data_IF_548181913233
#
_entry.id   IF_548181913233
#
_cell.length_a   1.000
_cell.length_b   1.000
_cell.length_c   1.000
_cell.angle_alpha   90.00
_cell.angle_beta   90.00
_cell.angle_gamma   90.00
#
_symmetry.space_group_name_H-M   'P 1'
#
loop_
_entity.id
_entity.type
_entity.pdbx_description
1 polymer ?
#
# COMPACT_ATOMS: atom_id res chain seq x y z
N UNK A 1 25.14 -28.04 7.92
CA UNK A 1 26.23 -26.94 7.16
C UNK A 1 25.17 -25.66 7.23
N UNK A 2 25.11 -25.26 8.77
CA UNK A 2 25.83 -24.28 8.87
C UNK A 2 25.14 -22.66 8.98
N UNK A 3 24.14 -22.47 9.61
CA UNK A 3 23.17 -21.58 9.68
C UNK A 3 24.16 -20.14 10.45
N UNK A 4 25.61 -20.17 10.96
CA UNK A 4 26.36 -19.65 11.53
C UNK A 4 27.53 -18.48 10.75
N UNK A 5 27.35 -18.69 9.37
CA UNK A 5 28.12 -17.83 8.78
C UNK A 5 27.08 -16.00 8.52
N UNK A 6 26.11 -15.96 9.01
CA UNK A 6 25.34 -14.52 8.55
C UNK A 6 25.18 -13.11 9.70
N UNK A 7 25.69 -13.77 10.63
CA UNK A 7 25.38 -13.03 12.10
C UNK A 7 26.94 -11.96 11.91
N UNK A 8 27.96 -12.53 11.31
CA UNK A 8 29.39 -11.66 11.36
C UNK A 8 29.26 -10.59 10.35
N UNK A 9 27.98 -10.19 9.67
CA UNK A 9 27.83 -8.55 9.03
C UNK A 9 26.74 -8.28 9.64
N UNK A 10 26.40 -8.19 10.78
CA UNK A 10 25.54 -7.82 11.78
C UNK A 10 26.19 -6.44 12.61
N UNK A 11 27.60 -6.67 12.72
CA UNK A 11 28.31 -6.08 13.47
C UNK A 11 29.15 -4.38 12.90
N UNK A 12 28.87 -4.98 11.41
CA UNK A 12 30.22 -3.49 10.76
C UNK A 12 28.71 -2.73 10.12
N UNK A 13 27.64 -2.88 10.52
CA UNK A 13 26.65 -1.97 10.16
C UNK A 13 27.03 -0.82 10.78
N UNK A 14 27.58 -0.61 12.06
CA UNK A 14 27.66 0.45 12.92
C UNK A 14 29.37 1.01 12.86
N UNK A 15 29.69 0.93 12.81
CA UNK A 15 31.48 0.84 12.13
C UNK A 15 32.19 0.75 11.12
N UNK A 16 32.01 1.73 9.82
CA UNK A 16 32.89 1.81 8.76
C UNK A 16 32.71 1.32 7.67
N UNK A 17 31.75 1.30 7.27
CA UNK A 17 31.81 1.27 5.60
C UNK A 17 31.54 2.62 5.07
N UNK A 18 32.20 3.06 3.82
CA UNK A 18 32.71 4.13 3.44
C UNK A 18 31.02 4.78 3.15
N UNK A 19 31.09 5.98 2.96
CA UNK A 19 30.36 7.30 3.32
C UNK A 19 30.55 7.80 1.81
N UNK A 20 30.16 6.45 1.39
CA UNK A 20 30.43 7.08 -0.64
C UNK A 20 29.51 6.80 -1.26
N UNK A 21 28.02 6.23 -0.60
CA UNK A 21 27.30 6.00 -1.34
C UNK A 21 26.01 7.09 -2.08
N UNK A 22 26.44 8.30 -1.67
CA UNK A 22 25.28 9.15 -1.91
C UNK A 22 23.77 8.54 -3.36
N UNK A 23 24.50 7.51 -4.61
CA UNK A 23 24.13 7.22 -5.22
C UNK A 23 23.09 6.08 -5.29
N UNK A 24 22.63 5.45 -4.15
CA UNK A 24 21.80 3.98 -4.05
C UNK A 24 20.39 3.69 -4.75
N UNK A 25 20.12 5.04 -4.46
CA UNK A 25 18.60 4.98 -4.57
C UNK A 25 18.39 5.64 -6.10
N UNK A 26 17.38 4.87 -7.04
CA UNK A 26 16.88 5.42 -7.66
C UNK A 26 15.33 5.24 -7.55
N UNK A 27 14.94 6.97 -7.33
CA UNK A 27 13.54 6.63 -7.08
C UNK A 27 12.32 6.42 -8.24
N UNK A 28 11.22 6.43 -7.68
CA UNK A 28 10.18 6.37 -8.88
C UNK A 28 9.85 7.42 -10.10
N UNK A 29 10.44 9.20 -9.58
CA UNK A 29 10.69 9.95 -9.81
C UNK A 29 11.61 9.94 -10.73
N UNK A 30 13.24 9.36 -10.45
CA UNK A 30 13.93 9.28 -11.26
C UNK A 30 13.79 8.35 -12.57
N UNK A 31 13.26 7.39 -11.86
CA UNK A 31 12.91 6.29 -12.93
C UNK A 31 11.63 6.79 -14.77
N UNK A 32 11.30 7.44 -14.00
CA UNK A 32 9.98 8.01 -14.80
C UNK A 32 10.34 9.10 -15.66
N UNK A 33 11.30 10.19 -15.51
CA UNK A 33 11.84 11.22 -16.36
C UNK A 33 10.86 11.85 -16.17
N UNK A 34 10.57 12.49 -17.48
CA UNK A 34 9.37 13.65 -17.80
C UNK A 34 7.99 12.96 -18.31
N UNK A 35 8.27 11.55 -18.19
CA UNK A 35 6.97 10.92 -18.94
C UNK A 35 6.57 9.58 -17.29
N UNK A 36 5.85 10.55 -16.70
CA UNK A 36 5.43 10.07 -15.23
C UNK A 36 4.09 8.98 -15.20
N UNK A 37 3.08 9.19 -16.29
CA UNK A 37 2.00 8.32 -16.49
C UNK A 37 2.43 7.02 -17.61
N UNK A 38 2.47 5.63 -16.74
CA UNK A 38 1.99 5.10 -17.55
C UNK A 38 0.67 3.78 -17.82
N UNK A 39 0.08 3.90 -18.66
CA UNK A 39 -1.12 3.33 -18.07
C UNK A 39 -0.62 1.32 -17.25
N UNK A 40 -1.66 0.87 -16.69
CA UNK A 40 -1.26 -0.82 -16.82
C UNK A 40 -1.57 -1.85 -18.05
N UNK A 41 -0.38 -2.70 -18.49
CA UNK A 41 -0.77 -3.23 -19.63
C UNK A 41 -0.92 -4.50 -19.05
N UNK A 42 -1.23 -5.98 -19.68
CA UNK A 42 -1.67 -6.95 -19.08
C UNK A 42 -0.36 -7.93 -18.00
N UNK A 43 0.86 -7.32 -18.30
CA UNK A 43 1.67 -8.02 -17.50
C UNK A 43 1.88 -7.28 -16.31
N UNK A 44 1.45 -6.41 -16.08
CA UNK A 44 1.34 -4.96 -14.82
C UNK A 44 0.92 -5.74 -13.87
N UNK A 45 -0.46 -6.98 -14.43
CA UNK A 45 -0.79 -7.63 -13.61
C UNK A 45 -0.80 -8.74 -13.40
N UNK A 46 0.37 -9.15 -14.10
CA UNK A 46 0.49 -10.25 -13.22
C UNK A 46 1.60 -10.50 -11.93
N UNK A 47 1.23 -11.75 -11.47
CA UNK A 47 1.65 -12.20 -9.92
C UNK A 47 3.36 -12.19 -10.20
N UNK A 48 4.01 -11.42 -10.13
CA UNK A 48 5.63 -11.53 -10.40
C UNK A 48 6.43 -12.78 -9.56
N UNK A 49 5.92 -12.95 -8.84
CA UNK A 49 6.85 -13.95 -7.61
C UNK A 49 8.51 -13.73 -7.36
N UNK A 50 8.66 -12.79 -7.37
CA UNK A 50 10.15 -12.18 -7.48
C UNK A 50 10.89 -12.99 -6.66
N UNK A 51 12.18 -13.55 -7.45
CA UNK A 51 13.35 -13.99 -6.47
C UNK A 51 14.29 -13.79 -5.33
N UNK A 52 14.45 -14.44 -5.06
CA UNK A 52 15.44 -13.47 -3.35
C UNK A 52 14.36 -13.12 -2.26
N UNK A 53 14.37 -12.81 -1.33
CA UNK A 53 13.50 -12.61 -0.25
C UNK A 53 12.64 -11.38 -0.85
N UNK A 54 11.69 -11.57 -0.78
CA UNK A 54 10.44 -10.62 -1.57
C UNK A 54 9.23 -11.08 -0.71
N UNK A 55 8.51 -10.03 -0.98
CA UNK A 55 7.09 -9.71 -0.76
C UNK A 55 6.32 -9.21 -1.64
N UNK A 56 4.98 -9.93 -2.16
CA UNK A 56 4.51 -9.32 -3.08
C UNK A 56 2.88 -9.88 -2.68
N UNK A 57 2.22 -8.48 -2.69
CA UNK A 57 0.91 -8.65 -2.51
C UNK A 57 0.09 -7.71 -3.36
N UNK A 58 -1.60 -8.14 -2.99
CA UNK A 58 -2.42 -7.76 -4.08
C UNK A 58 -3.51 -7.30 -3.24
N UNK A 59 -3.87 -5.96 -2.70
CA UNK A 59 -4.82 -5.48 -1.49
C UNK A 59 -6.11 -4.57 -2.34
N UNK A 60 -7.22 -4.83 -2.08
CA UNK A 60 -8.39 -4.66 -2.22
C UNK A 60 -9.67 -3.93 -1.09
N UNK A 61 -9.10 -2.34 -1.30
CA UNK A 61 -9.78 -1.54 -0.29
C UNK A 61 -10.81 -1.43 -0.36
N UNK A 62 -11.93 -1.30 -0.10
CA UNK A 62 -13.55 -0.78 -0.22
C UNK A 62 -14.04 0.32 1.15
N UNK A 63 -14.09 1.35 0.91
CA UNK A 63 -14.82 2.50 1.11
C UNK A 63 -16.35 2.07 0.94
N UNK A 64 -17.07 2.06 1.92
CA UNK A 64 -18.83 1.73 1.65
C UNK A 64 -19.59 2.85 2.08
N UNK A 65 -20.70 3.14 1.47
CA UNK A 65 -21.33 3.97 1.63
C UNK A 65 -22.34 3.59 2.60
N UNK A 66 -22.11 3.32 3.45
CA UNK A 66 -22.68 3.17 4.93
C UNK A 66 -21.76 4.16 6.06
N UNK A 67 -20.43 4.78 5.17
CA UNK A 67 -19.25 5.18 6.14
C UNK A 67 -17.85 4.13 6.63
N UNK A 68 -18.13 3.03 6.59
CA UNK A 68 -17.53 1.91 7.15
C UNK A 68 -16.43 1.32 6.15
N UNK A 69 -15.37 0.69 6.08
CA UNK A 69 -14.23 0.52 5.55
C UNK A 69 -13.79 -1.09 5.52
N UNK A 70 -13.50 -1.59 4.45
CA UNK A 70 -13.20 -2.73 4.53
C UNK A 70 -11.88 -3.18 3.60
N UNK A 71 -10.97 -4.22 3.49
CA UNK A 71 -9.99 -5.22 2.50
C UNK A 71 -10.26 -6.60 2.86
N UNK A 72 -9.75 -6.63 1.45
CA UNK A 72 -9.22 -7.93 1.19
C UNK A 72 -7.28 -7.92 0.98
N UNK A 73 -6.42 -8.41 1.14
CA UNK A 73 -4.98 -8.84 1.20
C UNK A 73 -4.31 -10.38 0.66
N UNK A 74 -3.92 -10.36 -0.19
CA UNK A 74 -3.35 -11.60 -0.34
C UNK A 74 -1.80 -11.43 -0.44
N UNK A 75 -0.94 -11.79 0.38
CA UNK A 75 0.17 -12.07 0.56
C UNK A 75 1.22 -12.97 0.20
N UNK A 76 1.61 -13.37 -0.80
CA UNK A 76 3.02 -14.22 -1.22
C UNK A 76 4.19 -13.55 -0.77
N UNK A 77 4.75 -14.21 0.23
CA UNK A 77 6.13 -13.84 1.13
C UNK A 77 7.38 -15.40 0.76
N UNK A 78 8.47 -14.83 0.57
CA UNK A 78 9.33 -16.03 0.47
C UNK A 78 10.83 -15.42 1.54
N UNK A 79 10.21 -14.28 2.51
CA UNK A 79 10.58 -13.75 3.44
C UNK A 79 11.03 -14.68 4.68
N UNK A 80 12.54 -15.29 4.31
CA UNK A 80 12.38 -16.14 5.86
C UNK A 80 12.48 -17.98 4.92
N UNK A 81 12.15 -18.39 3.87
CA UNK A 81 12.35 -19.50 3.21
C UNK A 81 12.06 -19.01 1.67
N UNK A 82 13.18 -19.66 0.90
CA UNK A 82 13.49 -19.20 -0.97
C UNK A 82 12.65 -20.09 -1.12
N UNK A 83 12.92 -21.21 -0.16
CA UNK A 83 11.61 -22.67 -0.90
C UNK A 83 10.55 -23.38 -0.82
N UNK A 84 10.03 -22.11 0.23
CA UNK A 84 8.76 -22.60 0.94
C UNK A 84 8.03 -21.48 1.47
N UNK A 85 7.61 -20.81 0.17
CA UNK A 85 6.74 -19.45 0.41
C UNK A 85 5.36 -19.26 1.61
N UNK A 86 5.37 -18.68 2.49
CA UNK A 86 4.57 -18.52 3.06
C UNK A 86 3.42 -17.65 1.93
N UNK A 87 1.68 -17.96 2.06
CA UNK A 87 0.52 -17.34 1.36
C UNK A 87 0.18 -17.04 2.65
N UNK A 88 -0.71 -15.63 2.08
CA UNK A 88 -1.46 -15.39 3.59
C UNK A 88 -2.65 -14.16 3.04
N UNK A 89 -4.03 -14.51 3.39
CA UNK A 89 -5.28 -14.07 3.28
C UNK A 89 -5.19 -13.11 5.00
N UNK A 90 -5.42 -11.90 4.49
CA UNK A 90 -5.49 -10.50 5.32
C UNK A 90 -6.54 -9.79 5.12
N UNK A 91 -7.46 -10.10 5.97
CA UNK A 91 -9.02 -8.58 6.02
C UNK A 91 -9.67 -7.88 6.97
N UNK A 92 -9.65 -6.87 6.66
CA UNK A 92 -11.03 -6.31 7.52
C UNK A 92 -11.78 -6.40 7.54
N UNK A 93 -12.97 -5.77 8.40
CA UNK A 93 -14.16 -5.01 8.26
C UNK A 93 -14.14 -4.40 9.60
N UNK A 94 -14.48 -2.88 8.85
CA UNK A 94 -15.16 -2.07 10.05
C UNK A 94 -16.01 -1.54 9.38
N UNK A 95 -17.46 -1.32 10.05
CA UNK A 95 -18.90 -1.36 10.28
C UNK A 95 -19.14 -0.57 11.25
N UNK A 96 -19.94 0.82 10.77
CA UNK A 96 -20.25 1.58 12.10
C UNK A 96 -21.85 1.31 12.64
N UNK A 97 -22.30 0.52 11.51
CA UNK A 97 -23.87 0.29 11.44
C UNK A 97 -23.85 -0.93 12.22
N UNK A 98 -23.04 -2.12 12.37
CA UNK A 98 -23.19 -2.79 12.72
C UNK A 98 -22.13 -3.16 14.17
N UNK A 99 -21.74 -2.32 14.46
CA UNK A 99 -20.04 -2.14 15.66
C UNK A 99 -19.25 -3.32 15.81
N UNK A 100 -18.85 -3.39 14.50
CA UNK A 100 -18.19 -4.39 13.70
C UNK A 100 -16.77 -3.49 13.24
N UNK A 101 -15.63 -4.40 14.48
CA UNK A 101 -14.29 -3.68 13.98
C UNK A 101 -13.42 -5.05 14.08
N UNK A 102 -13.14 -5.50 12.92
CA UNK A 102 -12.75 -7.11 13.26
C UNK A 102 -11.69 -7.04 11.66
N UNK A 103 -10.37 -7.58 12.28
CA UNK A 103 -8.98 -7.90 11.65
C UNK A 103 -8.96 -9.47 11.68
N UNK A 104 -8.55 -10.26 10.26
CA UNK A 104 -8.61 -11.63 10.65
C UNK A 104 -7.00 -11.55 9.36
N UNK A 105 -6.18 -12.63 9.96
CA UNK A 105 -4.98 -12.91 9.27
C UNK A 105 -5.15 -14.54 9.35
N UNK A 106 -5.18 -15.70 7.72
CA UNK A 106 -5.28 -16.77 7.67
C UNK A 106 -4.34 -17.34 6.96
N UNK A 107 -3.58 -18.27 7.14
CA UNK A 107 -2.45 -18.84 5.88
C UNK A 107 -2.96 -19.74 5.44
N UNK A 108 -2.62 -19.78 4.01
CA UNK A 108 -3.55 -20.41 3.07
C UNK A 108 -3.01 -21.49 2.40
N UNK A 109 -3.06 -22.29 1.77
CA UNK A 109 -2.36 -23.62 1.33
C UNK A 109 -2.88 -23.66 0.03
N UNK A 110 -1.95 -24.51 -0.84
CA UNK A 110 -2.27 -25.06 -2.60
C UNK A 110 -2.89 -23.78 -3.36
N UNK A 111 -1.33 -22.70 -3.56
CA UNK A 111 -1.32 -21.70 -4.03
C UNK A 111 -1.07 -22.06 -5.77
N UNK A 112 -2.21 -21.35 -6.83
CA UNK A 112 -2.28 -21.64 -8.10
C UNK A 112 -2.46 -20.70 -8.66
N UNK A 113 -1.50 -20.10 -9.72
CA UNK A 113 -2.05 -19.10 -10.94
C UNK A 113 -2.60 -19.81 -12.11
N UNK A 114 -3.63 -18.67 -12.67
CA UNK A 114 -3.95 -19.37 -14.13
C UNK A 114 -2.73 -19.02 -15.32
N UNK A 115 -2.89 -19.44 -16.44
CA UNK A 115 -2.03 -19.82 -17.11
C UNK A 115 -0.88 -18.13 -17.21
N UNK A 116 -2.02 -17.48 -17.60
CA UNK A 116 -1.79 -16.04 -17.52
C UNK A 116 -0.98 -15.22 -16.34
N UNK A 117 -1.03 -15.56 -15.35
CA UNK A 117 -0.17 -15.27 -13.90
C UNK A 117 -1.47 -14.23 -13.53
N UNK A 118 -2.18 -14.00 -13.60
CA UNK A 118 -3.67 -12.50 -13.36
C UNK A 118 -4.17 -12.65 -12.22
N UNK A 119 -4.70 -14.10 -12.03
CA UNK A 119 -5.51 -14.52 -11.03
C UNK A 119 -5.08 -15.34 -9.78
N UNK A 120 -5.24 -15.89 -8.70
CA UNK A 120 -4.52 -16.70 -7.56
C UNK A 120 -5.72 -17.43 -7.54
N UNK A 121 -5.21 -18.72 -7.05
CA UNK A 121 -6.34 -19.39 -6.23
C UNK A 121 -5.56 -20.07 -5.28
N UNK A 122 -5.92 -20.37 -3.88
CA UNK A 122 -6.09 -21.08 -2.93
C UNK A 122 -6.72 -22.06 -2.36
N UNK A 123 -6.65 -22.84 -1.57
CA UNK A 123 -7.40 -23.75 -0.78
C UNK A 123 -8.75 -22.83 -0.04
N UNK A 124 -10.39 -22.60 -0.01
CA UNK A 124 -10.74 -22.00 0.31
C UNK A 124 -11.18 -20.29 -0.43
N UNK A 125 -10.24 -19.93 -1.41
CA UNK A 125 -10.04 -18.44 -1.73
C UNK A 125 -9.59 -18.42 -3.35
N UNK A 126 -10.44 -17.25 -3.83
CA UNK A 126 -9.55 -17.09 -5.39
C UNK A 126 -10.07 -15.77 -5.83
N UNK A 127 -9.19 -15.43 -6.07
CA UNK A 127 -8.78 -13.41 -7.19
C UNK A 127 -8.82 -14.11 -8.44
N UNK A 128 -10.06 -13.49 -8.61
CA UNK A 128 -9.92 -14.02 -10.58
C UNK A 128 -10.21 -12.62 -11.56
N UNK A 129 -9.36 -12.22 -12.11
CA UNK A 129 -9.49 -11.17 -13.13
C UNK A 129 -9.88 -11.79 -14.62
N UNK A 130 -11.20 -10.73 -15.16
CA UNK A 130 -11.82 -11.01 -16.13
C UNK A 130 -10.76 -11.32 -17.65
N UNK A 131 -11.07 -11.67 -18.44
CA UNK A 131 -10.33 -11.74 -19.85
C UNK A 131 -10.10 -9.66 -20.08
N UNK A 132 -10.87 -9.07 -19.90
CA UNK A 132 -11.23 -7.53 -20.51
C UNK A 132 -9.88 -7.08 -19.20
N UNK A 133 -9.98 -7.57 -18.40
CA UNK A 133 -9.06 -6.86 -17.01
C UNK A 133 -9.70 -5.46 -16.94
N UNK A 134 -10.42 -5.37 -16.27
CA UNK A 134 -11.59 -4.41 -15.63
C UNK A 134 -12.18 -5.07 -14.30
N UNK A 135 -12.64 -6.29 -14.22
CA UNK A 135 -13.09 -6.79 -13.19
C UNK A 135 -11.83 -8.00 -12.36
N UNK A 136 -12.08 -7.56 -10.93
CA UNK A 136 -11.71 -8.89 -10.45
C UNK A 136 -13.29 -9.63 -9.78
N UNK A 137 -13.35 -11.08 -9.49
CA UNK A 137 -13.65 -11.35 -8.70
C UNK A 137 -13.14 -11.99 -7.70
N UNK A 138 -13.81 -11.97 -6.48
CA UNK A 138 -12.83 -12.12 -5.18
C UNK A 138 -13.60 -12.95 -4.51
N UNK A 139 -13.61 -14.18 -3.90
CA UNK A 139 -14.01 -15.30 -3.19
C UNK A 139 -13.32 -15.86 -1.99
N UNK A 140 -13.95 -16.12 -0.76
CA UNK A 140 -13.55 -16.39 0.29
C UNK A 140 -14.60 -17.33 0.58
N UNK A 141 -14.01 -18.43 1.20
CA UNK A 141 -14.75 -19.48 1.96
C UNK A 141 -14.41 -20.14 3.34
N UNK A 142 -14.02 -19.54 4.49
CA UNK A 142 -13.49 -19.68 5.29
C UNK A 142 -14.76 -19.82 6.91
N UNK A 143 -14.28 -21.23 7.83
CA UNK A 143 -15.18 -20.82 8.95
C UNK A 143 -15.75 -19.62 9.38
N UNK A 144 -14.72 -18.03 9.59
CA UNK A 144 -15.35 -17.19 10.36
C UNK A 144 -15.33 -15.83 9.12
N UNK A 145 -14.78 -16.21 8.26
CA UNK A 145 -14.91 -15.25 7.16
C UNK A 145 -15.38 -16.01 5.58
N UNK A 146 -16.05 -15.37 5.26
CA UNK A 146 -16.68 -15.36 3.65
C UNK A 146 -17.26 -13.99 3.12
N UNK A 147 -16.07 -14.23 1.91
CA UNK A 147 -16.23 -12.98 0.93
C UNK A 147 -16.71 -13.73 -0.39
N UNK A 148 -17.88 -12.47 -0.75
CA UNK A 148 -17.88 -12.88 -2.20
C UNK A 148 -18.31 -11.30 -2.30
N UNK A 149 -17.40 -10.49 -3.30
CA UNK A 149 -17.21 -9.62 -4.19
C UNK A 149 -17.33 -9.42 -5.74
N UNK A 150 -17.50 -8.14 -5.81
CA UNK A 150 -16.66 -7.98 -7.76
C UNK A 150 -16.42 -6.94 -7.64
N UNK A 151 -15.14 -6.48 -7.75
CA UNK A 151 -14.41 -5.13 -7.85
C UNK A 151 -14.35 -4.74 -9.39
N UNK A 152 -14.81 -3.94 -9.94
CA UNK A 152 -14.87 -3.45 -11.49
C UNK A 152 -14.19 -1.98 -11.23
N UNK A 153 -13.04 -1.85 -12.28
CA UNK A 153 -12.42 -0.23 -11.84
C UNK A 153 -13.23 0.65 -13.23
N UNK A 154 -13.08 1.78 -12.23
CA UNK A 154 -13.94 2.93 -12.92
C UNK A 154 -13.43 3.41 -14.70
N UNK A 155 -11.94 3.76 -14.10
CA UNK A 155 -10.66 3.77 -15.21
C UNK A 155 -10.13 3.15 -15.85
N UNK A 156 -8.39 3.61 -16.34
CA UNK A 156 -7.69 3.42 -15.87
C UNK A 156 -6.87 3.07 -15.17
N UNK A 157 -6.20 1.97 -14.97
CA UNK A 157 -4.96 1.50 -13.58
C UNK A 157 -3.63 2.18 -14.32
N UNK A 158 -2.89 2.75 -13.37
CA UNK A 158 -1.92 3.30 -13.37
C UNK A 158 -0.41 2.94 -12.93
N UNK A 159 0.78 3.09 -13.44
CA UNK A 159 1.89 2.96 -12.81
C UNK A 159 2.69 4.50 -12.73
N UNK A 160 3.68 4.53 -11.93
CA UNK A 160 4.53 5.70 -12.21
C UNK A 160 6.08 5.32 -13.05
N UNK A 161 6.09 5.89 -14.52
CA UNK A 161 7.07 5.10 -15.18
C UNK A 161 6.92 3.84 -15.60
N UNK A 162 8.32 2.66 -14.98
CA UNK A 162 8.41 1.76 -14.91
C UNK A 162 7.66 0.83 -13.64
N UNK A 163 7.15 1.72 -12.87
CA UNK A 163 6.70 1.28 -11.73
C UNK A 163 7.66 0.83 -10.75
N UNK A 164 8.80 1.37 -10.05
CA UNK A 164 9.86 1.03 -10.00
C UNK A 164 10.42 2.05 -8.53
N UNK A 165 10.91 1.74 -7.64
CA UNK A 165 12.05 2.35 -6.86
C UNK A 165 13.29 1.31 -6.50
N UNK A 166 14.43 1.68 -6.89
CA UNK A 166 15.51 1.23 -7.13
C UNK A 166 16.69 0.95 -5.39
N UNK A 167 16.66 0.08 -5.01
CA UNK A 167 17.69 0.38 -3.26
C UNK A 167 18.58 0.05 -3.39
N UNK A 168 19.88 0.22 -3.93
CA UNK A 168 21.28 -0.35 -3.36
C UNK A 168 21.60 -0.89 -4.92
N UNK A 169 22.85 -1.41 -5.04
CA UNK A 169 23.40 -1.77 -6.40
C UNK A 169 24.14 -0.89 -7.15
N UNK A 170 25.09 -1.67 -8.20
CA UNK A 170 25.51 -0.36 -9.18
C UNK A 170 24.59 -0.96 -10.61
N UNK A 171 23.37 -1.49 -10.35
CA UNK A 171 22.96 -1.77 -11.70
C UNK A 171 21.51 -2.40 -11.40
N UNK A 172 20.56 -2.16 -11.95
CA UNK A 172 19.04 -2.67 -11.73
C UNK A 172 19.09 -3.99 -11.51
N UNK A 173 19.67 -5.06 -12.07
CA UNK A 173 19.57 -5.95 -12.01
C UNK A 173 20.16 -6.74 -10.75
N UNK A 174 20.49 -6.20 -9.79
CA UNK A 174 21.57 -6.58 -8.97
C UNK A 174 20.79 -5.34 -7.40
N UNK A 175 19.71 -4.65 -7.56
CA UNK A 175 19.04 -3.82 -7.10
C UNK A 175 18.24 -4.42 -6.23
N UNK A 176 17.93 -4.28 -4.86
CA UNK A 176 16.45 -4.14 -4.29
C UNK A 176 15.35 -3.40 -4.66
N UNK A 177 14.13 -3.79 -4.54
CA UNK A 177 12.81 -2.63 -5.85
C UNK A 177 12.02 -3.12 -4.65
N UNK A 178 10.84 -1.58 -5.02
CA UNK A 178 9.73 -1.53 -4.70
C UNK A 178 8.64 -1.17 -6.08
N UNK A 179 8.03 -1.96 -5.99
CA UNK A 179 6.63 -1.41 -6.79
C UNK A 179 5.31 -1.78 -6.55
N UNK A 180 4.40 -0.73 -7.13
CA UNK A 180 2.99 -0.26 -7.01
C UNK A 180 2.16 -0.33 -8.64
N UNK A 181 1.57 -1.04 -8.54
CA UNK A 181 0.37 -0.44 -9.58
C UNK A 181 -0.82 -0.72 -9.03
N UNK A 182 -1.62 0.35 -9.47
CA UNK A 182 -2.42 0.94 -8.83
C UNK A 182 -4.09 1.14 -9.71
N UNK A 183 -5.40 0.29 -9.37
CA UNK A 183 -6.65 1.24 -9.63
C UNK A 183 -7.10 2.28 -9.09
N UNK A 184 -7.04 3.17 -9.09
CA UNK A 184 -7.52 4.32 -8.49
C UNK A 184 -8.70 4.37 -7.83
N UNK A 185 -9.59 3.90 -8.63
CA UNK A 185 -11.08 3.94 -8.54
C UNK A 185 -11.85 2.95 -8.55
N UNK A 186 -12.71 1.87 -8.14
CA UNK A 186 -13.34 0.92 -8.20
C UNK A 186 -14.59 1.22 -8.36
N UNK A 187 -15.67 0.38 -8.66
CA UNK A 187 -17.12 0.02 -7.76
C UNK A 187 -17.23 -1.24 -7.59
N UNK A 188 -17.40 -1.68 -6.16
CA UNK A 188 -17.53 -2.80 -5.24
C UNK A 188 -19.13 -2.89 -4.78
N UNK A 189 -19.19 -4.05 -5.29
CA UNK A 189 -20.33 -4.82 -5.01
C UNK A 189 -20.54 -6.10 -4.30
N UNK A 190 -21.14 -6.78 -3.23
CA UNK A 190 -21.14 -7.85 -3.02
C UNK A 190 -21.71 -8.14 -1.24
N UNK A 191 -20.85 -9.06 -0.93
CA UNK A 191 -21.65 -9.11 0.69
C UNK A 191 -19.72 -9.90 1.52
N UNK A 192 -19.94 -9.53 2.55
CA UNK A 192 -18.81 -10.16 3.65
C UNK A 192 -19.62 -10.82 4.91
N UNK A 193 -19.47 -12.18 5.35
CA UNK A 193 -19.64 -12.67 6.38
C UNK A 193 -18.48 -12.57 7.31
N UNK A 194 -18.64 -12.02 8.46
CA UNK A 194 -16.72 -12.03 9.37
C UNK A 194 -17.91 -12.13 10.64
N UNK A 195 -17.46 -13.15 11.63
CA UNK A 195 -17.53 -13.73 12.83
C UNK A 195 -19.14 -13.63 12.84
N UNK A 196 -20.10 -14.00 11.81
CA UNK A 196 -21.29 -14.49 11.54
C UNK A 196 -22.30 -13.80 11.17
N UNK A 197 -21.75 -11.84 11.43
CA UNK A 197 -22.35 -10.95 10.93
C UNK A 197 -22.62 -10.80 9.58
N UNK A 198 -23.61 -10.79 8.66
CA UNK A 198 -23.53 -10.04 7.56
C UNK A 198 -23.49 -9.02 7.11
N UNK A 199 -22.59 -8.66 6.35
CA UNK A 199 -22.09 -7.29 5.67
C UNK A 199 -22.50 -6.74 4.31
N UNK A 200 -23.28 -6.09 3.96
CA UNK A 200 -23.77 -5.89 2.53
C UNK A 200 -22.61 -4.87 1.89
N UNK A 201 -21.86 -5.23 1.21
CA UNK A 201 -20.99 -4.43 0.29
C UNK A 201 -21.44 -3.48 -1.01
N UNK A 202 -21.51 -1.80 -0.85
CA UNK A 202 -21.91 -1.07 -1.57
C UNK A 202 -20.60 -0.05 -1.51
N UNK A 203 -19.99 -0.17 -2.59
CA UNK A 203 -19.24 1.40 -1.86
C UNK A 203 -17.99 1.56 -2.96
N UNK A 204 -16.86 2.63 -3.22
CA UNK A 204 -15.66 2.65 -4.08
C UNK A 204 -14.86 2.05 -3.12
N UNK A 205 -13.83 1.38 -4.46
CA UNK A 205 -12.47 0.71 -4.41
C UNK A 205 -11.06 1.36 -4.47
N UNK A 206 -10.10 1.06 -3.97
CA UNK A 206 -9.21 1.07 -4.55
C UNK A 206 -8.24 0.05 -4.48
N UNK A 207 -7.17 -0.75 -5.76
CA UNK A 207 -6.51 -2.03 -5.73
C UNK A 207 -5.43 -1.68 -6.04
N UNK A 208 -4.47 -1.98 -4.94
CA UNK A 208 -2.77 -1.96 -5.41
C UNK A 208 -2.56 -3.30 -5.37
N UNK A 209 -1.24 -3.68 -6.41
CA UNK A 209 -0.58 -4.89 -6.42
C UNK A 209 0.86 -4.09 -6.34
N UNK A 210 1.67 -4.34 -5.17
CA UNK A 210 2.65 -4.19 -4.48
C UNK A 210 3.46 -5.28 -4.47
N UNK A 211 4.67 -4.86 -4.69
CA UNK A 211 6.19 -5.94 -4.75
C UNK A 211 7.00 -5.00 -3.86
N UNK A 212 7.44 -6.08 -2.89
CA UNK A 212 8.71 -5.57 -2.48
C UNK A 212 9.88 -6.82 -2.79
N UNK A 213 11.27 -6.23 -3.45
CA UNK A 213 12.00 -7.17 -3.98
C UNK A 213 13.76 -7.19 -3.02
N UNK A 214 13.06 -7.37 -1.91
CA UNK A 214 14.04 -6.87 -0.43
C UNK A 214 13.28 -7.26 0.81
N UNK A 215 14.01 -7.28 1.78
CA UNK A 215 13.52 -7.09 3.20
C UNK A 215 12.89 -6.19 3.58
N UNK A 216 11.58 -5.73 3.87
CA UNK A 216 10.66 -4.72 4.07
C UNK A 216 11.35 -3.67 5.35
N UNK A 217 12.18 -4.02 6.29
CA UNK A 217 12.92 -3.26 7.42
C UNK A 217 14.15 -2.33 6.70
N UNK A 218 14.52 -2.82 5.48
CA UNK A 218 15.69 -2.16 4.89
C UNK A 218 15.53 -1.07 4.01
N UNK A 219 13.72 -1.48 3.63
CA UNK A 219 13.44 -0.32 2.77
C UNK A 219 13.30 1.34 3.21
N UNK A 220 11.95 0.97 4.23
CA UNK A 220 11.97 2.63 4.79
C UNK A 220 11.88 2.95 6.22
N UNK A 221 11.86 3.76 6.88
CA UNK A 221 12.09 4.13 8.15
C UNK A 221 10.88 4.84 8.25
N UNK A 222 9.70 4.99 7.26
CA UNK A 222 8.30 5.45 7.74
C UNK A 222 7.74 6.00 6.55
N UNK A 223 6.66 5.15 6.57
CA UNK A 223 5.61 5.45 5.84
C UNK A 223 4.07 6.26 5.72
N UNK A 224 3.72 7.02 4.88
CA UNK A 224 2.49 7.27 4.71
C UNK A 224 1.77 7.25 3.33
N UNK A 225 0.42 6.36 4.15
CA UNK A 225 -0.83 5.90 3.14
C UNK A 225 -1.75 6.94 3.11
N UNK A 226 -2.16 7.56 1.97
CA UNK A 226 -4.03 7.76 1.75
C UNK A 226 -4.88 7.32 0.52
N UNK A 227 -6.08 7.15 0.80
CA UNK A 227 -6.88 6.52 -0.07
C UNK A 227 -8.23 7.40 0.52
N UNK A 228 -7.85 8.20 -0.03
CA UNK A 228 -9.52 9.18 -0.50
C UNK A 228 -10.48 8.36 -1.56
N UNK A 229 -11.36 8.38 -0.82
CA UNK A 229 -13.00 8.13 -1.66
C UNK A 229 -13.94 8.51 -1.42
N UNK A 230 -14.68 9.49 -2.73
CA UNK A 230 -16.09 10.01 -2.70
C UNK A 230 -16.45 9.52 -3.93
N UNK A 231 -17.95 10.48 -4.69
CA UNK A 231 -18.74 9.88 -4.82
C UNK A 231 -17.93 9.60 -6.76
N UNK A 232 -17.34 10.49 -7.39
CA UNK A 232 -16.87 10.32 -8.55
C UNK A 232 -14.78 11.12 -8.61
N UNK A 233 -14.74 10.79 -6.86
CA UNK A 233 -13.73 11.43 -6.85
C UNK A 233 -12.63 10.27 -6.22
N UNK A 234 -11.48 10.51 -6.04
CA UNK A 234 -10.49 9.47 -5.70
C UNK A 234 -9.16 10.35 -5.25
N UNK A 235 -8.51 10.30 -4.04
CA UNK A 235 -6.96 10.95 -4.42
C UNK A 235 -6.47 9.64 -3.32
N UNK A 236 -5.10 9.12 -4.13
CA UNK A 236 -4.42 8.41 -3.58
C UNK A 236 -3.23 9.04 -3.47
N UNK A 237 -2.22 8.19 -2.45
CA UNK A 237 -0.31 8.94 -2.08
C UNK A 237 -0.18 7.34 -1.36
N UNK A 238 0.90 7.27 -2.07
CA UNK A 238 2.04 6.65 -1.32
C UNK A 238 3.53 7.00 -1.08
N UNK A 239 3.89 7.59 -0.09
CA UNK A 239 5.02 8.20 0.24
C UNK A 239 5.63 7.66 1.63
N UNK A 240 7.05 7.76 1.21
CA UNK A 240 7.68 6.73 2.11
C UNK A 240 9.30 7.29 2.47
N UNK A 241 9.95 7.54 3.32
CA UNK A 241 11.38 7.66 3.47
C UNK A 241 11.82 6.53 3.70
N UNK A 242 13.03 6.51 2.94
CA UNK A 242 14.02 4.85 2.77
C UNK A 242 14.60 5.61 4.22
N UNK A 243 15.56 4.37 4.87
CA UNK A 243 16.13 4.36 5.72
C UNK A 243 17.81 4.67 5.13
N UNK A 244 18.31 5.06 6.40
CA UNK A 244 19.69 5.87 6.05
C UNK A 244 21.14 5.31 5.95
N UNK A 245 20.37 4.20 5.61
CA UNK A 245 21.75 3.33 4.74
C UNK A 245 21.50 3.70 3.60
N UNK A 246 20.36 4.48 2.69
CA UNK A 246 20.04 5.17 1.97
C UNK A 246 20.14 6.50 1.57
N UNK A 247 20.72 7.32 2.21
CA UNK A 247 20.15 8.24 2.17
C UNK A 247 19.12 9.41 3.01
N UNK A 248 17.89 8.08 3.80
CA UNK A 248 17.06 9.20 3.98
C UNK A 248 16.29 9.99 2.52
N UNK A 249 15.90 8.99 1.74
CA UNK A 249 15.66 9.84 0.50
C UNK A 249 14.32 9.81 0.77
N UNK A 250 13.07 10.65 0.36
CA UNK A 250 11.63 10.60 0.17
C UNK A 250 11.26 10.19 -0.72
N UNK A 251 10.94 9.57 -1.23
CA UNK A 251 9.68 8.77 -2.43
C UNK A 251 8.02 9.05 -2.47
N UNK A 252 7.78 9.85 -2.86
CA UNK A 252 6.62 10.15 -3.37
C UNK A 252 5.88 9.55 -4.71
N UNK A 253 4.68 9.39 -4.67
CA UNK A 253 3.49 8.87 -5.89
C UNK A 253 2.66 9.16 -4.97
N UNK A 254 1.31 9.92 -6.64
CA UNK A 254 -0.05 9.61 -6.15
C UNK A 254 -0.61 10.03 -7.50
N UNK A 255 -2.03 10.08 -7.28
CA UNK A 255 -2.75 10.20 -8.22
C UNK A 255 -4.30 10.74 -8.00
N UNK A 256 -5.00 11.37 -8.69
CA UNK A 256 -6.16 12.43 -8.77
C UNK A 256 -6.87 11.39 -9.93
N UNK A 257 -7.95 10.82 -9.62
CA UNK A 257 -9.27 10.61 -10.05
C UNK A 257 -10.48 11.50 -9.82
N UNK A 258 -10.70 12.44 -11.13
CA UNK A 258 -12.17 13.43 -11.01
C UNK A 258 -12.95 13.04 -11.93
N UNK A 259 -14.22 12.98 -11.75
CA UNK A 259 -15.05 13.42 -12.38
C UNK A 259 -15.23 11.86 -12.80
N UNK A 260 -14.97 10.96 -12.37
CA UNK A 260 -14.85 8.91 -12.50
C UNK A 260 -13.86 9.01 -14.13
N UNK A 261 -12.62 10.16 -13.93
CA UNK A 261 -11.10 9.89 -14.93
C UNK A 261 -9.93 10.02 -13.67
N UNK A 262 -9.25 9.43 -14.53
CA UNK A 262 -7.83 9.36 -13.97
C UNK A 262 -7.25 10.78 -14.73
N UNK A 263 -7.19 11.75 -14.03
CA UNK A 263 -6.75 13.06 -14.39
C UNK A 263 -5.46 13.43 -14.12
N UNK A 264 -4.94 12.85 -13.41
CA UNK A 264 -3.61 13.38 -13.23
C UNK A 264 -3.08 11.97 -12.35
N UNK A 265 -1.29 11.77 -12.55
CA UNK A 265 -0.50 11.58 -11.61
C UNK A 265 0.61 12.34 -11.53
N UNK A 266 1.12 12.25 -10.15
CA UNK A 266 2.21 13.46 -9.49
C UNK A 266 3.30 12.44 -8.84
N UNK A 267 4.40 12.91 -8.51
CA UNK A 267 5.46 12.47 -7.52
C UNK A 267 5.99 13.82 -6.68
N UNK A 268 5.69 14.75 -7.39
CA UNK A 268 5.83 16.35 -6.53
C UNK A 268 4.45 16.85 -5.28
N UNK A 269 4.21 15.63 -4.03
CA UNK A 269 3.37 15.69 -3.42
C UNK A 269 3.99 15.83 -1.78
N UNK A 270 3.06 16.13 -1.28
CA UNK A 270 3.70 16.76 0.42
C UNK A 270 2.85 16.18 1.35
N UNK A 271 3.22 15.75 2.56
CA UNK A 271 2.50 15.24 3.65
C UNK A 271 2.99 16.45 4.77
N UNK A 272 2.48 16.62 5.27
CA UNK A 272 2.68 17.45 6.80
C UNK A 272 1.77 17.09 7.76
N UNK A 273 2.24 16.39 8.80
CA UNK A 273 1.66 16.28 10.10
C UNK A 273 1.86 17.48 10.94
N UNK A 274 1.19 17.59 11.79
CA UNK A 274 0.73 18.54 12.18
C UNK A 274 0.14 17.97 13.73
N UNK A 275 0.29 19.07 14.70
CA UNK A 275 -0.41 18.96 16.16
C UNK A 275 0.16 17.54 16.99
N UNK A 276 1.65 17.17 16.79
CA UNK A 276 1.92 15.92 17.33
C UNK A 276 1.82 15.65 18.75
N UNK A 277 1.05 14.85 18.96
CA UNK A 277 1.08 14.32 20.56
C UNK A 277 1.72 12.90 20.62
N UNK A 278 2.13 12.78 21.67
CA UNK A 278 2.87 11.79 22.26
C UNK A 278 1.88 10.43 22.50
N UNK A 279 1.75 9.37 21.91
CA UNK A 279 0.83 7.95 22.06
C UNK A 279 1.69 7.59 23.23
N UNK A 280 1.11 7.47 24.29
CA UNK A 280 1.79 6.54 26.04
C UNK A 280 2.19 5.15 25.37
N UNK A 281 1.07 4.78 24.54
CA UNK A 281 1.51 3.20 24.59
C UNK A 281 3.01 2.63 23.48
N UNK A 282 3.06 3.58 22.61
CA UNK A 282 4.27 3.38 21.91
C UNK A 282 5.42 4.43 22.06
N UNK A 283 5.11 5.76 22.80
CA UNK A 283 6.39 6.42 22.31
C UNK A 283 6.22 7.42 21.16
N UNK A 284 5.19 6.89 19.96
CA UNK A 284 5.89 7.67 18.83
C UNK A 284 4.76 8.97 19.15
N UNK A 285 5.10 10.07 18.17
CA UNK A 285 4.73 11.20 17.84
C UNK A 285 3.31 10.90 16.95
N UNK A 286 2.43 11.27 17.06
CA UNK A 286 1.36 11.04 16.22
C UNK A 286 -0.09 12.12 15.82
N UNK A 287 0.40 12.64 14.81
CA UNK A 287 -0.66 13.35 14.20
C UNK A 287 -2.07 13.56 14.84
N UNK A 288 -2.79 14.92 14.71
CA UNK A 288 -3.93 15.32 15.08
C UNK A 288 -4.63 15.96 14.15
N UNK A 289 -3.60 16.74 12.81
CA UNK A 289 -4.31 16.99 12.14
C UNK A 289 -3.21 16.34 10.99
N UNK A 290 -3.48 16.30 9.61
CA UNK A 290 -2.69 15.82 8.78
C UNK A 290 -2.91 16.62 7.12
N UNK A 291 -2.08 17.20 6.41
CA UNK A 291 -2.60 18.47 5.39
C UNK A 291 -1.65 17.06 4.22
N UNK A 292 -2.57 16.56 3.15
CA UNK A 292 -1.95 15.86 1.79
C UNK A 292 -1.56 16.88 0.80
N UNK A 293 -0.66 16.98 0.11
CA UNK A 293 -1.13 17.98 -0.84
C UNK A 293 -0.34 17.24 -2.59
N UNK A 294 -0.58 17.20 -3.26
CA UNK A 294 -0.54 16.69 -4.94
C UNK A 294 -0.30 17.76 -5.65
N UNK A 295 0.82 18.13 -6.49
CA UNK A 295 0.86 18.99 -7.70
C UNK A 295 1.44 17.96 -8.99
N UNK A 296 0.23 18.16 -9.97
CA UNK A 296 0.69 17.99 -11.05
C UNK A 296 0.03 18.35 -12.50
N UNK A 297 0.07 17.39 -13.60
CA UNK A 297 -0.77 18.20 -14.63
C UNK A 297 -1.74 17.08 -15.11
N UNK A 298 -2.71 18.21 -15.85
CA UNK A 298 -3.40 16.94 -16.93
C UNK A 298 -2.90 15.74 -17.54
N UNK A 299 -3.10 14.67 -17.82
CA UNK A 299 -2.56 13.14 -18.50
C UNK A 299 -2.69 13.69 -20.16
N UNK A 300 -4.38 14.64 -20.58
CA UNK A 300 -3.94 14.90 -21.91
C UNK A 300 -3.14 15.58 -22.29
N UNK A 301 -3.55 16.13 -24.02
CA UNK A 301 -2.35 17.09 -24.73
C UNK A 301 -2.23 18.73 -23.86
N UNK A 302 -3.26 18.93 -22.89
CA UNK A 302 -3.21 20.45 -22.48
C UNK A 302 -2.21 20.80 -21.63
N UNK A 303 -1.87 19.44 -20.94
CA UNK A 303 -0.93 19.48 -19.40
C UNK A 303 -1.79 21.02 -18.23
N UNK A 304 -2.56 21.19 -18.29
CA UNK A 304 -2.96 21.58 -17.17
C UNK A 304 -2.97 21.69 -15.99
N UNK A 305 -2.12 22.67 -15.27
CA UNK A 305 -1.70 22.18 -14.01
C UNK A 305 -3.22 21.82 -12.93
N UNK A 306 -2.25 20.75 -12.04
CA UNK A 306 -3.07 20.43 -11.02
C UNK A 306 -2.59 20.18 -10.11
N UNK A 307 -3.48 20.71 -9.06
CA UNK A 307 -2.95 21.13 -7.67
C UNK A 307 -4.58 20.62 -6.84
N UNK A 308 -4.17 19.93 -5.64
CA UNK A 308 -5.22 19.55 -4.76
C UNK A 308 -4.19 19.60 -3.12
N UNK A 309 -5.32 19.60 -2.14
CA UNK A 309 -4.95 20.04 -1.08
C UNK A 309 -6.11 18.69 -0.10
N UNK A 310 -5.66 17.76 0.64
CA UNK A 310 -6.57 17.46 1.28
C UNK A 310 -6.35 17.41 2.83
N UNK A 311 -7.47 18.13 3.96
CA UNK A 311 -7.18 18.33 5.33
C UNK A 311 -7.88 17.52 5.66
N UNK A 312 -7.39 16.57 6.85
CA UNK A 312 -7.73 15.03 7.28
C UNK A 312 -7.71 15.84 9.26
N UNK A 313 -8.54 15.83 9.53
CA UNK A 313 -8.81 15.63 11.00
C UNK A 313 -8.44 14.99 12.00
N UNK A 314 -7.31 13.75 12.15
CA UNK A 314 -7.26 12.68 12.62
C UNK A 314 -7.90 12.23 14.00
N UNK A 315 -8.90 11.71 13.86
CA UNK A 315 -10.08 11.16 14.97
C UNK A 315 -10.75 9.63 15.06
N UNK A 316 -10.75 9.00 14.72
CA UNK A 316 -11.33 7.58 14.08
C UNK A 316 -10.17 6.78 13.61
N UNK A 317 -9.49 6.39 14.76
CA UNK A 317 -8.57 5.20 14.56
C UNK A 317 -9.11 3.97 14.95
N UNK A 318 -8.85 3.00 13.95
CA UNK A 318 -9.53 1.71 13.51
C UNK A 318 -8.47 0.77 14.08
N UNK A 319 -6.90 1.03 14.13
CA UNK A 319 -6.00 -0.14 14.59
C UNK A 319 -4.91 0.77 15.14
N UNK A 320 -4.25 0.03 15.83
CA UNK A 320 -2.77 0.48 16.17
C UNK A 320 -2.19 -0.94 16.48
N UNK A 321 -1.51 -1.39 15.11
CA UNK A 321 -0.69 -2.74 15.29
C UNK A 321 0.60 -2.53 15.61
N UNK A 322 1.50 -3.64 16.83
CA UNK A 322 2.25 -3.99 16.73
C UNK A 322 2.98 -5.12 15.72
N UNK A 323 3.79 -4.56 14.78
CA UNK A 323 3.81 -5.28 13.44
C UNK A 323 5.38 -6.36 14.11
N UNK A 324 5.71 -6.24 15.18
CA UNK A 324 6.79 -7.47 15.63
C UNK A 324 5.24 -8.37 16.33
N UNK A 325 4.33 -8.18 16.99
CA UNK A 325 3.63 -9.09 17.72
C UNK A 325 2.66 -10.29 16.63
N UNK A 326 2.89 -9.17 15.54
CA UNK A 326 2.14 -10.11 14.14
C UNK A 326 3.22 -10.72 13.25
N UNK A 327 4.38 -11.07 13.64
CA UNK A 327 5.35 -11.71 12.99
C UNK A 327 5.71 -13.24 13.62
N UNK A 328 5.54 -14.22 12.98
CA UNK A 328 5.47 -15.78 13.89
C UNK A 328 7.01 -15.85 14.59
N UNK A 329 6.85 -16.04 16.10
CA UNK A 329 8.08 -16.15 16.70
C UNK A 329 9.33 -16.59 16.05
N UNK A 330 9.59 -17.67 15.36
CA UNK A 330 11.06 -17.41 14.74
C UNK A 330 11.83 -16.24 14.15
N UNK A 331 11.15 -15.34 13.31
CA UNK A 331 12.03 -14.25 13.20
C UNK A 331 12.06 -13.27 13.99
N UNK A 332 11.26 -13.40 14.93
CA UNK A 332 11.58 -12.09 16.09
C UNK A 332 12.69 -12.23 16.86
N UNK A 333 13.72 -12.86 16.97
CA UNK A 333 14.94 -13.05 16.93
C UNK A 333 16.00 -12.45 16.20
N UNK A 334 15.84 -11.81 14.68
CA UNK A 334 16.65 -11.09 13.93
C UNK A 334 16.21 -9.46 14.69
N UNK A 335 14.98 -9.33 15.19
CA UNK A 335 14.86 -7.89 15.68
C UNK A 335 15.38 -7.38 16.74
N UNK A 336 15.89 -8.03 17.26
CA UNK A 336 16.82 -7.50 19.19
C UNK A 336 17.85 -6.14 18.47
N UNK A 337 18.00 -6.13 17.30
CA UNK A 337 18.97 -4.78 16.67
C UNK A 337 17.79 -4.02 16.07
N UNK A 338 16.32 -3.60 16.48
CA UNK A 338 15.89 -2.28 16.25
C UNK A 338 15.72 -1.89 17.39
N UNK A 339 16.08 -0.18 17.02
CA UNK A 339 16.19 0.68 18.26
C UNK A 339 14.62 0.83 18.92
N UNK A 340 14.17 1.00 18.31
CA UNK A 340 12.69 0.96 18.29
C UNK A 340 11.26 0.27 17.42
N UNK A 341 10.67 -0.52 18.15
CA UNK A 341 9.16 -1.32 17.60
C UNK A 341 8.54 -0.52 16.60
N UNK A 342 8.66 -1.26 15.46
CA UNK A 342 7.66 -0.92 14.30
C UNK A 342 6.02 -1.13 14.70
N UNK A 343 5.15 0.19 14.05
CA UNK A 343 4.01 0.35 14.15
C UNK A 343 3.12 0.98 13.45
N UNK A 344 1.95 0.72 12.98
CA UNK A 344 1.50 0.63 12.07
C UNK A 344 -0.29 1.48 12.89
N UNK A 345 -0.46 2.88 12.40
CA UNK A 345 -1.51 3.50 12.52
C UNK A 345 -2.73 3.32 11.60
N UNK A 346 -3.61 3.16 11.66
CA UNK A 346 -4.64 2.98 10.61
C UNK A 346 -5.71 3.91 10.78
N UNK A 347 -6.26 5.04 10.57
CA UNK A 347 -7.57 5.70 10.68
C UNK A 347 -8.51 5.60 9.29
N UNK A 348 -9.77 5.79 9.78
CA UNK A 348 -10.89 6.13 8.54
C UNK A 348 -11.75 7.24 9.16
N UNK A 349 -11.26 8.95 8.39
CA UNK A 349 -11.83 10.19 8.66
C UNK A 349 -12.73 10.61 7.94
N UNK A 350 -13.62 11.25 7.70
CA UNK A 350 -13.88 11.84 6.38
C UNK A 350 -13.03 13.78 6.54
N UNK A 351 -12.96 13.63 5.53
CA UNK A 351 -11.86 14.60 5.22
C UNK A 351 -12.48 15.43 3.53
N UNK A 352 -12.16 17.04 3.63
CA UNK A 352 -12.48 17.33 2.49
C UNK A 352 -11.42 18.05 1.65
N UNK A 353 -11.61 17.46 0.31
CA UNK A 353 -10.26 17.79 -0.62
C UNK A 353 -10.69 19.24 -1.58
N UNK A 354 -10.01 19.54 -1.54
CA UNK A 354 -9.84 20.96 -2.23
C UNK A 354 -8.85 20.80 -3.81
N UNK A 355 -9.74 20.82 -4.73
CA UNK A 355 -9.06 20.44 -6.31
C UNK A 355 -9.36 21.72 -7.01
N UNK A 356 -8.13 21.70 -7.75
CA UNK A 356 -8.04 22.58 -8.64
C UNK A 356 -7.33 22.19 -10.22
N UNK A 357 -8.01 22.21 -11.28
CA UNK A 357 -7.85 21.51 -12.31
C UNK A 357 -8.06 22.74 -13.48
N UNK A 358 -6.49 23.16 -14.41
CA UNK A 358 -6.44 23.82 -15.13
C UNK A 358 -7.42 25.76 -14.68
N UNK A 359 -7.24 25.66 -12.87
CA UNK A 359 -7.65 26.76 -12.65
C UNK A 359 -9.49 27.14 -12.55
N UNK A 360 -10.01 25.82 -12.24
CA UNK A 360 -11.04 25.48 -12.31
C UNK A 360 -11.30 24.84 -10.94
N UNK A 361 -11.93 24.89 -9.71
CA UNK A 361 -12.21 24.80 -8.42
C UNK A 361 -12.97 24.36 -8.11
N UNK A 362 -12.70 22.98 -7.03
CA UNK A 362 -14.04 22.34 -6.65
C UNK A 362 -13.32 21.80 -5.09
N UNK A 363 -14.52 21.77 -4.40
CA UNK A 363 -14.37 21.45 -2.85
C UNK A 363 -15.15 20.01 -2.98
N UNK A 364 -14.70 19.04 -2.33
CA UNK A 364 -15.02 17.72 -2.06
C UNK A 364 -14.76 16.66 -1.00
N UNK A 365 -16.44 16.43 -0.34
CA UNK A 365 -16.00 15.98 0.83
C UNK A 365 -16.18 14.47 0.42
N UNK A 366 -15.74 13.29 1.63
CA UNK A 366 -15.69 11.87 1.18
C UNK A 366 -14.92 11.23 2.67
N UNK A 367 -14.42 10.26 2.29
CA UNK A 367 -13.85 9.04 3.40
C UNK A 367 -12.56 8.84 3.29
N UNK A 368 -11.22 8.97 4.12
CA UNK A 368 -10.24 8.76 3.76
C UNK A 368 -9.37 7.96 4.88
N UNK A 369 -9.63 6.75 4.09
CA UNK A 369 -8.15 5.68 4.72
C UNK A 369 -6.90 6.26 4.76
N UNK A 370 -6.66 5.90 5.83
CA UNK A 370 -5.16 6.56 5.67
C UNK A 370 -4.15 5.96 7.19
N UNK A 371 -2.72 5.95 6.59
CA UNK A 371 -1.84 5.20 7.57
C UNK A 371 -0.55 6.04 7.55
N UNK A 372 -0.16 5.38 9.06
CA UNK A 372 1.17 6.04 9.46
C UNK A 372 1.62 4.84 9.44
N UNK A 373 2.79 4.74 9.17
CA UNK A 373 3.92 3.80 9.71
C UNK A 373 5.28 3.90 9.95
N UNK A 374 5.74 3.63 11.26
CA UNK A 374 7.13 3.67 11.99
C UNK A 374 7.17 2.67 12.07
N UNK A 375 8.36 2.01 10.92
CA UNK A 375 9.48 0.81 10.57
C UNK A 375 10.54 0.49 11.31
N UNK A 376 11.43 1.83 12.17
CA UNK A 376 12.83 2.25 12.75
C UNK A 376 12.44 3.40 13.24
N UNK A 377 13.57 4.11 14.27
CA UNK A 377 13.70 5.02 14.31
C UNK A 377 14.41 5.71 13.70
N UNK A 378 14.23 7.12 13.69
CA UNK A 378 14.88 8.61 12.41
C UNK A 378 16.37 7.96 12.32
#
# INVERSE_FOLDING_TARGET
>A
MSWFSGIQNTLQATTGYDLGASNSVQTIAETAGDKLYSELTPQDLEWTLASGAATENQVFYVTMKNGGFAFVQMIHSTVGSLWNPTIQLTSRMYDPTTDTNTFKTINLSKFELSEDRRSAICDNMSIKLDPDMTTYKISITQPELIVDITFERIDKGFKIGEGKTYLGGNAKSNSGFVSHRFWPKAKVTGTFIMDGKLHDIDGDGMFIHAVQGMQPHLIASRWNFVDFQAAETSLTMMNFLTTKQYGGVEVNQGALVYKNRLISVSVKNGVELADLKEDPDTGYQVPQKITYTWNGKTLDEAEDEVKVTLEVNVSNLLDKIDVLNEIPWFIKKVVNVLVAKPFIYQWLDSAVAEISVGGEQERVEGKCFHELVFVSAL
#
